data_IF_871703053417
#
_entry.id   IF_871703053417
#
_cell.length_a   1.000
_cell.length_b   1.000
_cell.length_c   1.000
_cell.angle_alpha   90.00
_cell.angle_beta   90.00
_cell.angle_gamma   90.00
#
_symmetry.space_group_name_H-M   'P 1'
#
loop_
_entity.id
_entity.type
_entity.pdbx_description
1 polymer ?
#
# COMPACT_ATOMS: atom_id res chain seq x y z
N UNK A 1 -19.88 17.43 -24.26
CA UNK A 1 -19.24 16.09 -24.23
C UNK A 1 -18.23 16.57 -23.03
N UNK A 2 -18.86 15.69 -22.04
CA UNK A 2 -18.61 15.38 -20.79
C UNK A 2 -16.94 15.05 -20.24
N UNK A 3 -16.37 15.25 -20.11
CA UNK A 3 -14.36 14.99 -19.87
C UNK A 3 -14.92 13.35 -18.80
N UNK A 4 -14.80 12.77 -19.75
CA UNK A 4 -14.85 11.41 -18.20
C UNK A 4 -13.13 11.52 -17.65
N UNK A 5 -13.83 12.04 -16.19
CA UNK A 5 -12.22 12.25 -15.17
C UNK A 5 -12.02 11.14 -15.28
N UNK A 6 -10.46 10.80 -14.81
CA UNK A 6 -10.29 9.69 -15.27
C UNK A 6 -10.27 9.53 -13.67
N UNK A 7 -10.08 8.30 -13.21
CA UNK A 7 -9.95 8.04 -11.55
C UNK A 7 -8.73 7.79 -11.08
N UNK A 8 -7.43 7.84 -11.96
CA UNK A 8 -6.08 7.40 -11.48
C UNK A 8 -5.73 9.08 -11.81
N UNK A 9 -5.72 9.79 -10.50
CA UNK A 9 -4.92 10.90 -10.01
C UNK A 9 -4.40 10.78 -8.49
N UNK A 10 -2.96 10.99 -8.91
CA UNK A 10 -2.41 11.29 -6.70
C UNK A 10 -3.48 11.65 -5.94
N UNK A 11 -3.89 12.02 -4.94
CA UNK A 11 -4.63 12.79 -3.95
C UNK A 11 -3.48 12.65 -2.94
N UNK A 12 -3.57 13.61 -1.84
CA UNK A 12 -3.02 13.22 -0.15
C UNK A 12 -3.99 12.44 0.82
N UNK A 13 -3.31 12.01 1.55
CA UNK A 13 -4.15 11.16 2.49
C UNK A 13 -3.35 11.63 3.81
N UNK A 14 -3.10 12.93 4.26
CA UNK A 14 -2.60 13.76 5.03
C UNK A 14 -3.09 13.54 6.95
N UNK A 15 -2.29 13.14 7.63
CA UNK A 15 -2.85 13.89 9.15
C UNK A 15 -2.52 15.34 9.12
N UNK A 16 -3.26 16.06 10.09
CA UNK A 16 -3.25 17.02 10.10
C UNK A 16 -1.80 17.50 11.11
N UNK A 17 -1.50 18.29 10.66
CA UNK A 17 0.08 19.25 11.41
C UNK A 17 1.30 18.65 11.30
N UNK A 18 1.33 17.76 10.27
CA UNK A 18 2.57 16.64 10.70
C UNK A 18 3.65 16.82 9.40
N UNK A 19 3.11 17.79 8.42
CA UNK A 19 3.47 17.98 6.78
C UNK A 19 3.89 16.84 6.51
N UNK A 20 3.32 15.43 6.54
CA UNK A 20 2.86 14.47 5.92
C UNK A 20 2.03 13.69 4.96
N UNK A 21 2.32 12.72 4.18
CA UNK A 21 0.97 12.42 3.36
C UNK A 21 1.58 10.75 3.26
N UNK A 22 0.25 10.17 3.36
CA UNK A 22 0.03 8.83 2.32
C UNK A 22 0.16 9.20 0.68
N UNK A 23 0.98 9.67 -0.37
CA UNK A 23 -0.44 9.78 -1.37
C UNK A 23 -0.23 8.72 -2.30
N UNK A 24 -1.33 8.22 -2.68
CA UNK A 24 -1.50 7.27 -3.53
C UNK A 24 -2.37 7.59 -5.14
N UNK A 25 -2.91 6.78 -5.79
CA UNK A 25 -3.90 7.23 -7.10
C UNK A 25 -3.54 6.94 -8.29
N UNK A 26 -2.05 7.80 -8.88
CA UNK A 26 -1.72 7.43 -9.93
C UNK A 26 -1.11 6.36 -9.96
N UNK A 27 -1.35 5.70 -11.03
CA UNK A 27 -0.43 4.40 -11.34
C UNK A 27 1.04 4.35 -11.67
N UNK A 28 1.95 3.23 -10.93
CA UNK A 28 3.43 3.21 -11.31
C UNK A 28 3.87 3.36 -9.84
N UNK A 29 5.19 3.61 -9.78
CA UNK A 29 5.64 4.54 -8.76
C UNK A 29 5.88 5.48 -8.13
N UNK A 30 4.58 6.16 -8.46
CA UNK A 30 4.01 7.43 -8.34
C UNK A 30 3.29 7.77 -7.04
N UNK A 31 3.27 6.90 -6.17
CA UNK A 31 2.77 7.25 -4.77
C UNK A 31 4.04 6.70 -3.64
N UNK A 32 3.36 7.00 -2.45
CA UNK A 32 4.17 6.55 -1.23
C UNK A 32 4.13 7.38 0.05
N UNK A 33 4.58 6.84 1.10
CA UNK A 33 5.37 7.69 2.18
C UNK A 33 5.65 9.08 2.00
N UNK A 34 5.28 10.17 1.83
CA UNK A 34 5.85 11.52 2.32
C UNK A 34 6.05 12.33 3.03
N UNK A 35 7.02 11.82 4.40
CA UNK A 35 7.40 12.97 4.88
C UNK A 35 8.13 14.09 4.77
N UNK A 36 7.65 15.61 4.71
CA UNK A 36 8.30 17.27 4.86
C UNK A 36 9.00 16.87 3.19
N UNK A 37 7.63 16.77 2.53
CA UNK A 37 8.12 16.48 0.52
C UNK A 37 7.54 17.18 0.01
N UNK A 38 8.24 18.34 -0.94
CA UNK A 38 7.19 18.89 -1.75
C UNK A 38 6.21 18.48 -3.05
N UNK A 39 6.57 16.62 -2.80
CA UNK A 39 5.81 15.85 -3.98
C UNK A 39 5.94 14.42 -3.70
N UNK A 40 5.19 13.53 -4.34
CA UNK A 40 5.80 12.42 -4.13
C UNK A 40 6.15 11.51 -3.50
N UNK A 41 6.59 10.84 -2.78
CA UNK A 41 8.20 9.55 -2.33
C UNK A 41 8.37 9.13 -3.92
N UNK A 42 7.21 8.46 -4.83
CA UNK A 42 7.78 8.04 -5.99
C UNK A 42 8.30 6.46 -5.88
N UNK A 43 7.60 5.79 -4.37
CA UNK A 43 7.77 4.16 -4.19
C UNK A 43 6.78 3.43 -4.54
N UNK A 44 7.17 2.39 -4.33
CA UNK A 44 6.65 1.21 -4.72
C UNK A 44 5.33 0.98 -3.65
N UNK A 45 4.12 1.06 -3.80
CA UNK A 45 3.17 0.58 -2.72
C UNK A 45 2.33 -0.73 -2.99
N UNK A 46 2.27 -1.83 -2.37
CA UNK A 46 1.75 -3.01 -2.94
C UNK A 46 0.55 -2.92 -1.85
N UNK A 47 -0.53 -3.20 -2.28
CA UNK A 47 -2.00 -3.98 -1.91
C UNK A 47 -2.49 -4.61 -2.52
N UNK A 48 -2.21 -6.12 -2.23
CA UNK A 48 -2.81 -7.34 -3.31
C UNK A 48 -3.03 -8.26 -2.50
N UNK A 49 -3.62 -9.13 -3.17
CA UNK A 49 -4.49 -10.10 -2.60
C UNK A 49 -3.52 -11.47 -3.58
N UNK A 50 -4.15 -12.61 -3.37
CA UNK A 50 -3.75 -13.92 -3.28
C UNK A 50 -4.59 -14.36 -4.60
N UNK A 51 -4.45 -15.03 -5.68
CA UNK A 51 -5.54 -15.29 -6.58
C UNK A 51 -5.83 -16.91 -6.01
N UNK A 52 -7.20 -16.78 -6.40
CA UNK A 52 -8.34 -17.92 -5.84
C UNK A 52 -7.27 -19.45 -6.56
N UNK A 53 -7.06 -19.95 -5.25
CA UNK A 53 -6.50 -21.47 -6.00
C UNK A 53 -5.05 -21.60 -6.41
N UNK A 54 -4.41 -20.51 -6.36
CA UNK A 54 -3.07 -20.58 -7.42
C UNK A 54 -1.74 -19.63 -6.56
N UNK A 55 -0.57 -19.47 -7.17
CA UNK A 55 0.08 -19.02 -6.09
C UNK A 55 0.99 -17.33 -6.36
N UNK A 56 0.23 -16.95 -7.55
CA UNK A 56 0.70 -15.69 -7.37
C UNK A 56 -0.73 -14.43 -7.05
N UNK A 57 -0.15 -13.25 -7.35
CA UNK A 57 -0.91 -12.20 -6.49
C UNK A 57 -1.60 -11.47 -7.63
N UNK A 58 -2.63 -10.50 -7.30
CA UNK A 58 -2.67 -9.53 -8.43
C UNK A 58 -3.06 -7.80 -7.00
N UNK A 59 -2.79 -6.83 -7.71
CA UNK A 59 -2.29 -5.73 -6.74
C UNK A 59 -2.64 -4.81 -7.67
N UNK A 60 -3.05 -3.80 -6.64
CA UNK A 60 -3.63 -2.28 -7.33
C UNK A 60 -1.93 -1.34 -7.96
N UNK A 61 -2.10 -0.61 -9.06
CA UNK A 61 -1.12 -1.09 -9.91
C UNK A 61 -0.47 0.30 -9.78
N UNK A 62 -0.15 0.01 -7.96
CA UNK A 62 0.64 1.51 -7.22
C UNK A 62 1.94 1.30 -7.49
N UNK A 63 2.93 0.24 -8.38
CA UNK A 63 4.16 -0.22 -8.23
C UNK A 63 4.70 0.27 -9.52
N UNK A 64 6.41 0.42 -9.65
CA UNK A 64 7.12 -0.18 -11.04
C UNK A 64 6.57 -0.84 -11.77
N UNK A 65 5.84 -0.77 -13.10
CA UNK A 65 5.95 -1.48 -14.35
C UNK A 65 4.28 -2.30 -13.84
N UNK A 66 3.85 -1.54 -13.60
CA UNK A 66 2.13 -1.65 -13.51
C UNK A 66 1.08 -0.94 -14.55
N UNK A 67 2.09 0.18 -14.68
CA UNK A 67 1.36 0.92 -16.09
C UNK A 67 2.16 0.68 -17.58
N UNK A 68 2.60 -0.25 -17.31
CA UNK A 68 2.88 -1.09 -18.83
C UNK A 68 1.88 -2.18 -19.31
N UNK A 69 1.60 -2.21 -20.82
CA UNK A 69 0.39 -2.71 -21.31
C UNK A 69 1.26 -4.27 -21.53
N UNK A 70 2.50 -4.26 -20.82
CA UNK A 70 3.23 -5.90 -21.04
C UNK A 70 4.22 -6.21 -19.63
N UNK A 71 3.01 -6.96 -19.36
CA UNK A 71 3.06 -7.73 -17.73
C UNK A 71 3.80 -8.78 -18.20
N UNK A 72 4.45 -8.95 -19.32
CA UNK A 72 5.52 -9.90 -19.65
C UNK A 72 6.76 -9.39 -19.26
N UNK A 73 7.12 -8.30 -19.50
CA UNK A 73 8.46 -7.80 -19.72
C UNK A 73 9.45 -7.84 -18.04
N UNK A 74 8.99 -7.39 -16.90
CA UNK A 74 9.30 -8.26 -15.25
C UNK A 74 9.61 -9.48 -15.78
N UNK A 75 10.70 -10.03 -16.47
CA UNK A 75 11.33 -11.10 -16.10
C UNK A 75 12.87 -11.44 -16.52
N UNK A 76 13.80 -9.95 -16.21
CA UNK A 76 14.86 -9.96 -16.55
C UNK A 76 16.20 -9.16 -15.23
N UNK A 77 15.40 -8.73 -14.34
CA UNK A 77 16.26 -8.01 -13.51
C UNK A 77 16.20 -8.27 -12.20
N UNK A 78 15.56 -8.99 -11.48
CA UNK A 78 15.41 -9.74 -9.94
C UNK A 78 16.13 -11.29 -10.10
N UNK A 79 16.66 -11.67 -11.05
CA UNK A 79 16.82 -12.63 -10.94
C UNK A 79 18.85 -12.24 -10.87
N UNK A 80 19.17 -12.09 -9.64
CA UNK A 80 20.93 -12.08 -9.75
C UNK A 80 20.68 -13.16 -9.01
N UNK A 81 21.09 -13.88 -9.58
CA UNK A 81 20.93 -15.68 -8.83
C UNK A 81 20.11 -16.54 -9.52
N UNK A 82 21.61 -16.83 -10.67
CA UNK A 82 21.06 -18.09 -11.35
C UNK A 82 20.35 -18.10 -13.24
N UNK A 83 20.97 -17.08 -14.10
CA UNK A 83 21.29 -17.69 -15.41
C UNK A 83 22.23 -18.61 -15.74
N UNK A 84 21.59 -19.68 -16.23
CA UNK A 84 22.43 -20.70 -17.06
C UNK A 84 21.54 -20.86 -18.12
N UNK A 85 21.57 -20.18 -19.03
CA UNK A 85 21.07 -20.12 -20.44
C UNK A 85 21.49 -21.65 -21.03
N UNK A 86 20.66 -22.46 -21.38
CA UNK A 86 20.44 -23.93 -22.16
C UNK A 86 20.31 -25.22 -21.34
N UNK A 87 19.21 -25.36 -20.86
CA UNK A 87 18.63 -26.46 -20.24
C UNK A 87 17.04 -27.01 -21.04
N UNK A 88 17.81 -28.35 -21.43
CA UNK A 88 16.07 -29.03 -21.93
C UNK A 88 14.34 -28.67 -20.77
N UNK A 89 13.43 -29.01 -22.00
CA UNK A 89 12.20 -28.86 -21.22
C UNK A 89 11.77 -30.02 -20.40
N UNK A 90 12.58 -30.55 -19.51
CA UNK A 90 12.66 -31.66 -18.22
C UNK A 90 13.24 -30.78 -17.10
N UNK A 91 13.27 -30.08 -16.32
CA UNK A 91 13.23 -29.84 -14.93
C UNK A 91 12.28 -29.63 -13.62
N UNK A 92 11.24 -30.39 -13.66
CA UNK A 92 10.27 -30.77 -13.12
C UNK A 92 10.55 -30.37 -11.60
N UNK A 93 10.60 -29.16 -10.85
CA UNK A 93 10.43 -28.98 -9.20
C UNK A 93 11.96 -28.07 -8.30
N UNK A 94 11.64 -27.28 -8.85
CA UNK A 94 12.19 -26.32 -8.00
C UNK A 94 11.58 -24.96 -7.94
N UNK A 95 11.15 -24.31 -7.19
CA UNK A 95 10.22 -23.55 -6.49
C UNK A 95 10.04 -22.31 -7.03
N UNK A 96 9.25 -22.28 -8.17
CA UNK A 96 9.06 -20.33 -8.83
C UNK A 96 8.45 -19.81 -7.65
N UNK A 97 9.01 -18.29 -7.50
CA UNK A 97 8.85 -17.37 -6.76
C UNK A 97 7.50 -16.59 -7.24
N UNK A 98 6.73 -16.46 -5.89
CA UNK A 98 5.11 -16.12 -6.55
C UNK A 98 5.32 -14.39 -7.44
N UNK A 99 4.58 -14.03 -8.19
CA UNK A 99 4.56 -12.97 -9.34
C UNK A 99 3.37 -11.94 -9.23
N UNK A 100 3.60 -10.89 -8.15
CA UNK A 100 2.72 -10.05 -8.18
C UNK A 100 2.61 -9.66 -9.84
N UNK A 101 1.18 -8.82 -10.12
CA UNK A 101 0.66 -8.61 -11.62
C UNK A 101 -0.46 -7.51 -10.63
N UNK A 102 -0.30 -6.57 -11.67
CA UNK A 102 -1.08 -5.14 -11.15
C UNK A 102 -2.79 -5.62 -12.18
N UNK A 103 -3.71 -5.32 -11.24
CA UNK A 103 -5.28 -5.74 -12.06
C UNK A 103 -5.06 -4.28 -12.95
N UNK A 104 -5.77 -4.58 -14.23
CA UNK A 104 -5.92 -4.11 -15.37
C UNK A 104 -6.97 -2.92 -14.79
N UNK A 105 -6.73 -1.46 -15.44
CA UNK A 105 -7.06 -0.20 -14.89
C UNK A 105 -8.67 -0.15 -15.43
N UNK A 106 -8.95 -1.18 -16.49
CA UNK A 106 -10.43 -0.71 -16.30
C UNK A 106 -11.26 -1.49 -15.38
N UNK A 107 -10.70 -3.01 -14.99
CA UNK A 107 -10.85 -3.32 -13.13
C UNK A 107 -10.78 -2.67 -11.80
N UNK A 108 -10.38 -1.63 -12.13
CA UNK A 108 -10.26 -0.71 -11.08
C UNK A 108 -11.01 0.19 -10.76
N UNK A 109 -11.83 0.05 -9.42
CA UNK A 109 -12.78 1.36 -9.45
C UNK A 109 -12.06 2.29 -8.47
N UNK A 110 -12.54 3.65 -8.54
CA UNK A 110 -12.19 4.11 -7.10
C UNK A 110 -13.16 5.31 -6.72
N UNK A 111 -13.81 5.30 -5.66
CA UNK A 111 -14.82 5.82 -5.09
C UNK A 111 -14.21 7.10 -3.84
N UNK A 112 -14.03 8.25 -4.77
CA UNK A 112 -12.94 9.28 -3.79
C UNK A 112 -13.96 10.22 -3.10
N UNK A 113 -14.20 10.39 -1.96
CA UNK A 113 -14.40 11.27 -1.27
C UNK A 113 -13.64 12.43 -0.49
N UNK A 114 -13.82 13.42 0.39
CA UNK A 114 -13.04 14.25 1.19
C UNK A 114 -12.15 13.81 2.42
N UNK A 115 -12.91 12.81 3.13
CA UNK A 115 -12.18 12.07 4.28
C UNK A 115 -11.84 10.81 4.00
N UNK A 116 -11.95 10.27 2.70
CA UNK A 116 -12.13 8.26 2.54
C UNK A 116 -11.73 8.24 0.86
N UNK A 117 -10.67 7.48 0.53
CA UNK A 117 -10.58 6.97 -0.62
C UNK A 117 -10.37 5.35 -0.60
N UNK A 118 -11.79 4.86 -1.71
CA UNK A 118 -11.74 3.63 -1.84
C UNK A 118 -11.32 3.15 -3.25
N UNK A 119 -10.22 1.86 -3.31
CA UNK A 119 -10.08 1.37 -4.39
C UNK A 119 -10.62 -0.27 -4.22
N UNK A 120 -11.60 -0.85 -5.51
CA UNK A 120 -11.84 -2.24 -5.70
C UNK A 120 -11.21 -2.31 -7.05
N UNK A 121 -10.76 -3.54 -6.94
CA UNK A 121 -10.82 -4.42 -8.07
C UNK A 121 -10.95 -5.79 -7.54
N UNK A 122 -11.11 -6.76 -7.97
CA UNK A 122 -11.74 -8.39 -8.01
C UNK A 122 -12.29 -8.48 -6.50
N UNK A 123 -11.88 -9.46 -5.91
CA UNK A 123 -12.14 -9.43 -3.99
C UNK A 123 -11.00 -8.39 -3.61
N UNK A 124 -10.48 -7.72 -3.98
CA UNK A 124 -9.76 -6.84 -3.15
C UNK A 124 -10.65 -5.15 -2.90
N UNK A 125 -10.88 -4.63 -1.78
CA UNK A 125 -10.97 -3.17 -1.53
C UNK A 125 -10.03 -2.75 -0.82
N UNK A 126 -9.64 -1.76 -0.67
CA UNK A 126 -8.55 -0.64 0.12
C UNK A 126 -9.24 0.22 0.07
N UNK A 127 -9.18 0.97 1.15
CA UNK A 127 -9.58 2.49 1.48
C UNK A 127 -8.77 3.19 2.61
N UNK A 128 -8.21 4.44 2.27
CA UNK A 128 -7.99 5.27 3.33
C UNK A 128 -9.10 6.42 3.89
N UNK A 129 -8.55 6.32 5.25
CA UNK A 129 -9.23 7.49 6.16
C UNK A 129 -8.39 8.81 6.14
N UNK A 130 -8.87 9.71 5.94
CA UNK A 130 -8.09 10.79 6.15
C UNK A 130 -8.85 11.90 7.30
N UNK A 131 -8.43 11.93 8.30
CA UNK A 131 -9.07 12.79 9.80
C UNK A 131 -9.09 14.61 8.92
N UNK A 132 -10.57 14.68 9.17
CA UNK A 132 -10.99 16.30 9.18
C UNK A 132 -11.41 16.54 10.01
N UNK A 133 -10.84 17.62 11.12
CA UNK A 133 -11.44 17.92 12.86
C UNK A 133 -10.90 18.92 13.16
N UNK A 134 -11.19 19.61 13.72
CA UNK A 134 -10.64 20.86 14.15
C UNK A 134 -9.51 20.66 15.33
N UNK A 135 -8.43 21.97 14.89
CA UNK A 135 -7.04 21.33 16.14
C UNK A 135 -7.94 22.17 17.17
N UNK A 136 -7.70 21.90 18.71
CA UNK A 136 -7.81 22.68 19.74
C UNK A 136 -6.32 23.61 19.83
N UNK A 137 -7.48 24.54 20.53
CA UNK A 137 -6.13 26.27 21.11
C UNK A 137 -5.30 25.43 21.46
N UNK A 138 -3.82 25.20 21.39
CA UNK A 138 -2.66 24.59 22.46
C UNK A 138 -2.68 25.59 23.52
N UNK A 139 -2.67 27.12 23.44
CA UNK A 139 -2.94 28.33 24.56
C UNK A 139 -3.98 27.84 25.28
N UNK A 140 -5.11 27.38 25.73
CA UNK A 140 -6.13 26.94 26.12
C UNK A 140 -6.77 26.33 26.90
N UNK A 141 -5.99 24.66 25.96
CA UNK A 141 -6.12 23.28 26.45
C UNK A 141 -5.70 23.13 27.98
N UNK A 142 -6.97 23.18 29.05
CA UNK A 142 -6.97 22.49 29.94
C UNK A 142 -6.41 20.44 29.23
N UNK A 143 -6.24 19.93 30.64
CA UNK A 143 -5.76 18.56 30.76
C UNK A 143 -6.44 17.83 29.99
N UNK A 144 -7.98 17.60 29.56
CA UNK A 144 -8.98 17.15 28.72
C UNK A 144 -8.68 17.43 27.33
N UNK A 145 -8.36 19.06 27.20
CA UNK A 145 -8.16 19.41 25.87
C UNK A 145 -6.62 18.81 25.13
N UNK A 146 -5.94 18.57 26.61
CA UNK A 146 -4.63 17.90 25.77
C UNK A 146 -4.97 16.48 25.43
N UNK A 147 -5.41 15.57 25.51
CA UNK A 147 -6.08 14.38 24.54
C UNK A 147 -6.67 14.74 23.78
N UNK A 148 -7.41 15.62 23.41
CA UNK A 148 -7.80 16.37 22.14
C UNK A 148 -7.22 16.81 21.36
N UNK A 149 -5.57 17.11 21.31
CA UNK A 149 -5.00 17.83 20.73
C UNK A 149 -4.14 16.49 20.38
N UNK A 150 -4.14 15.86 21.54
CA UNK A 150 -3.43 14.59 20.45
C UNK A 150 -3.90 13.85 19.93
N UNK A 151 -5.03 13.48 19.54
CA UNK A 151 -6.44 12.79 18.76
C UNK A 151 -6.03 13.50 17.45
N UNK A 152 -6.33 15.02 17.61
CA UNK A 152 -6.64 16.28 16.61
C UNK A 152 -4.86 15.67 15.64
N UNK A 153 -3.79 16.15 16.29
CA UNK A 153 -2.58 16.14 15.93
C UNK A 153 -1.88 14.60 15.41
N UNK A 154 -2.20 13.39 16.18
CA UNK A 154 -1.74 12.35 15.54
C UNK A 154 -1.29 11.84 14.12
N UNK A 155 0.08 11.29 13.90
CA UNK A 155 0.74 11.32 12.86
C UNK A 155 0.46 10.43 11.80
N UNK A 156 -1.17 10.12 11.56
CA UNK A 156 -0.92 8.51 11.41
C UNK A 156 -2.52 8.92 9.95
N UNK A 157 -2.63 8.25 9.28
CA UNK A 157 -3.96 7.96 8.97
C UNK A 157 -4.46 6.41 8.88
N UNK A 158 -5.20 6.12 8.43
CA UNK A 158 -5.94 4.73 9.23
C UNK A 158 -6.18 4.04 7.40
N UNK A 159 -6.00 3.07 7.85
CA UNK A 159 -6.18 1.99 6.29
C UNK A 159 -6.79 1.28 6.42
N UNK A 160 -7.79 0.78 5.83
CA UNK A 160 -8.38 -0.77 5.52
C UNK A 160 -8.39 -1.75 4.57
N UNK A 161 -7.28 -2.68 4.84
CA UNK A 161 -7.74 -4.14 3.56
C UNK A 161 -8.45 -4.77 3.28
N UNK A 162 -9.61 -5.23 2.80
CA UNK A 162 -10.95 -5.80 2.83
C UNK A 162 -10.66 -6.97 1.64
N UNK A 163 -10.41 -8.15 1.99
CA UNK A 163 -10.32 -9.07 1.23
C UNK A 163 -11.70 -10.39 1.44
N UNK A 164 -12.34 -10.65 -0.08
CA UNK A 164 -13.46 -11.50 -0.35
C UNK A 164 -12.89 -12.85 -0.78
N UNK A 165 -12.94 -13.67 0.62
CA UNK A 165 -12.44 -15.07 0.24
C UNK A 165 -13.73 -15.73 0.35
N UNK A 166 -15.09 -15.33 0.31
CA UNK A 166 -16.49 -16.75 0.05
C UNK A 166 -16.36 -17.71 -0.88
N UNK A 167 -15.70 -16.92 -1.87
CA UNK A 167 -15.47 -18.25 -2.68
C UNK A 167 -14.76 -19.05 -2.65
N UNK A 168 -13.98 -18.74 -2.21
CA UNK A 168 -12.49 -19.85 -2.01
C UNK A 168 -12.85 -20.85 -0.92
N UNK A 169 -11.51 -21.85 -1.04
CA UNK A 169 -11.77 -23.51 -0.49
C UNK A 169 -10.28 -23.11 0.70
N UNK A 170 -9.79 -22.16 0.36
CA UNK A 170 -8.34 -22.18 0.87
C UNK A 170 -8.22 -21.10 1.35
N UNK A 171 -7.31 -20.72 2.68
CA UNK A 171 -6.86 -19.07 2.84
C UNK A 171 -5.91 -18.79 1.84
N UNK A 172 -6.49 -17.29 1.65
CA UNK A 172 -5.51 -16.53 0.96
C UNK A 172 -4.83 -15.27 1.54
N UNK A 173 -3.60 -15.08 1.07
CA UNK A 173 -2.97 -13.72 1.64
C UNK A 173 -3.40 -12.89 0.59
N UNK A 174 -3.64 -11.72 1.95
CA UNK A 174 -3.44 -10.40 1.61
C UNK A 174 -2.21 -10.18 1.66
N UNK A 175 -1.97 -9.00 1.54
CA UNK A 175 -0.61 -7.75 2.31
C UNK A 175 -0.84 -6.43 1.34
N UNK A 176 0.15 -5.22 2.41
CA UNK A 176 -0.13 -4.00 2.26
C UNK A 176 1.52 -3.80 2.62
N UNK A 177 1.83 -3.12 1.97
CA UNK A 177 3.71 -2.54 2.57
C UNK A 177 4.23 -1.62 1.20
N UNK A 178 5.25 -1.05 1.89
CA UNK A 178 5.72 -0.12 0.62
C UNK A 178 7.68 -0.82 0.47
N UNK A 179 8.34 -0.53 -0.82
CA UNK A 179 9.17 -0.28 -1.25
C UNK A 179 9.96 0.96 -0.54
N UNK A 180 10.20 1.36 0.44
CA UNK A 180 11.03 2.87 0.65
C UNK A 180 11.94 3.16 0.14
N UNK A 181 12.31 3.99 -0.24
CA UNK A 181 13.39 4.58 -0.52
C UNK A 181 14.25 5.83 0.10
N UNK A 182 14.21 5.89 1.36
CA UNK A 182 14.93 6.86 2.29
C UNK A 182 16.16 5.99 2.09
N UNK A 183 17.22 7.07 1.46
CA UNK A 183 18.90 6.47 1.40
C UNK A 183 19.74 6.16 2.76
N UNK A 184 19.20 7.10 3.74
CA UNK A 184 19.80 7.06 5.15
C UNK A 184 19.33 5.64 5.97
N UNK A 185 18.05 5.40 5.79
CA UNK A 185 17.39 4.44 6.87
C UNK A 185 17.10 3.12 6.00
N UNK A 186 17.35 1.96 6.93
CA UNK A 186 16.99 0.31 6.26
C UNK A 186 15.58 0.29 6.54
N UNK A 187 14.50 -0.35 5.55
CA UNK A 187 13.02 -1.21 6.15
C UNK A 187 13.67 -2.10 7.65
N UNK A 188 12.84 -2.09 8.48
CA UNK A 188 12.63 -2.87 9.41
C UNK A 188 11.36 -3.43 10.24
N UNK A 189 11.06 -4.42 11.16
CA UNK A 189 10.38 -4.80 11.60
C UNK A 189 9.80 -4.18 13.03
N UNK A 190 9.17 -3.80 13.51
CA UNK A 190 8.69 -3.81 14.80
C UNK A 190 7.71 -4.77 15.57
N UNK A 191 7.57 -5.17 16.68
CA UNK A 191 6.51 -5.88 17.63
C UNK A 191 6.44 -5.87 18.54
N UNK A 192 5.17 -5.36 19.49
CA UNK A 192 5.11 -5.69 20.53
C UNK A 192 3.39 -7.21 20.70
N UNK A 193 2.88 -7.32 22.08
CA UNK A 193 2.12 -8.00 22.25
C UNK A 193 1.02 -7.82 21.34
N UNK A 194 0.97 -6.67 21.44
CA UNK A 194 -0.39 -5.66 21.04
C UNK A 194 -0.63 -5.19 19.63
N UNK A 195 0.93 -4.57 18.92
CA UNK A 195 0.66 -4.74 17.54
C UNK A 195 2.01 -5.08 16.85
N UNK A 196 1.84 -5.27 15.12
CA UNK A 196 2.89 -6.10 14.42
C UNK A 196 3.33 -4.79 13.16
N UNK A 197 4.25 -4.72 12.65
CA UNK A 197 4.52 -2.92 12.20
C UNK A 197 5.57 -3.84 11.01
N UNK A 198 5.46 -2.78 10.16
CA UNK A 198 7.14 -2.92 9.62
C UNK A 198 7.61 -1.57 8.48
N UNK A 199 7.96 -0.55 8.25
CA UNK A 199 8.41 0.75 7.54
C UNK A 199 9.56 0.91 7.91
N UNK A 200 10.17 2.04 7.71
CA UNK A 200 11.69 2.33 7.29
C UNK A 200 12.42 3.25 8.58
N UNK A 201 13.61 3.15 9.15
CA UNK A 201 14.20 3.83 9.61
C UNK A 201 13.44 4.27 11.45
N UNK A 202 13.19 5.55 11.83
CA UNK A 202 12.10 5.46 12.80
C UNK A 202 10.97 7.12 12.75
N UNK A 203 10.60 6.51 11.38
CA UNK A 203 9.74 7.98 10.73
C UNK A 203 8.65 7.44 9.89
N UNK A 204 9.26 6.48 9.63
CA UNK A 204 7.46 5.84 8.47
C UNK A 204 7.69 4.37 8.51
N UNK A 205 6.38 3.99 9.02
CA UNK A 205 5.69 2.96 9.19
C UNK A 205 4.51 2.90 9.31
N UNK A 206 3.89 1.25 8.95
CA UNK A 206 2.64 0.68 8.83
C UNK A 206 2.40 -0.39 10.10
N UNK A 207 1.54 0.29 11.00
CA UNK A 207 1.06 -0.45 12.33
C UNK A 207 -0.41 -1.66 11.41
N UNK A 208 -0.40 -2.71 12.53
CA UNK A 208 -1.61 -3.15 12.57
C UNK A 208 -1.61 -4.03 13.85
N UNK A 209 -2.72 -3.85 14.79
CA UNK A 209 -3.11 -4.66 16.15
C UNK A 209 -2.50 -5.99 15.67
N UNK A 210 -1.87 -6.80 16.73
CA UNK A 210 -1.27 -8.02 16.61
C UNK A 210 -2.92 -8.85 16.93
N UNK A 211 -3.04 -9.91 15.22
CA UNK A 211 -4.16 -10.80 15.76
C UNK A 211 -4.04 -11.70 14.67
N UNK A 212 -4.63 -13.01 14.94
CA UNK A 212 -4.32 -14.02 14.38
C UNK A 212 -4.70 -13.72 12.77
N UNK A 213 -3.36 -14.35 12.31
CA UNK A 213 -3.39 -14.18 10.62
C UNK A 213 -2.50 -12.59 9.86
N UNK A 214 -2.56 -11.64 10.61
CA UNK A 214 -1.57 -10.48 10.60
C UNK A 214 -0.03 -10.78 11.33
N UNK A 215 0.77 -10.27 9.89
CA UNK A 215 2.38 -10.40 10.44
C UNK A 215 3.29 -9.62 9.31
#
# INVERSE_FOLDING_TARGET
MSATSTPFFNAHHSPIGAFASLTLGQPGCKGGFGLEREGPANEDVFVAVQDLDAHDFHALPFFAGADSTDAARYDVEGASGSMAAGAPDHAKNEKRQPVIRAFALDSVQRDFGLCRDTWRAGDLAFTIYTQLVAIPDPATAANADTAALRDALVPAVWAELTIDNRAGRKPRRGFFGNAGKDPDSRMRTWGADDFVAAGQGGHIGIFARAEPGVQ
#
